data_IF_058016319282
#
_entry.id   IF_058016319282
#
_cell.length_a   1.000
_cell.length_b   1.000
_cell.length_c   1.000
_cell.angle_alpha   90.00
_cell.angle_beta   90.00
_cell.angle_gamma   90.00
#
_symmetry.space_group_name_H-M   'P 1'
#
loop_
_entity.id
_entity.type
_entity.pdbx_description
1 polymer ?
#
# COMPACT_ATOMS: atom_id res chain seq x y z
N UNK A 1 -3.83 20.59 4.68
CA UNK A 1 -3.66 19.98 5.51
C UNK A 1 -3.66 18.60 5.29
N UNK A 2 -1.81 18.68 5.68
CA UNK A 2 -1.10 17.10 4.93
C UNK A 2 -1.57 16.28 6.34
N UNK A 3 -2.95 15.73 6.35
CA UNK A 3 -2.51 14.56 7.10
C UNK A 3 -1.76 13.05 6.45
N UNK A 4 -1.27 12.45 7.33
CA UNK A 4 -0.67 11.33 6.88
C UNK A 4 -1.97 9.91 7.24
N UNK A 5 -2.15 9.59 5.70
CA UNK A 5 -3.29 8.76 5.81
C UNK A 5 -2.69 7.74 6.76
N UNK A 6 -3.46 7.64 7.47
CA UNK A 6 -3.52 5.97 8.46
C UNK A 6 -4.02 5.26 8.00
N UNK A 7 -2.59 3.79 7.77
CA UNK A 7 -3.67 2.78 7.26
C UNK A 7 -3.86 2.08 8.62
N UNK A 8 -5.15 1.57 9.02
CA UNK A 8 -5.38 0.77 9.89
C UNK A 8 -5.68 -0.72 9.42
N UNK A 9 -4.57 -1.37 9.81
CA UNK A 9 -4.39 -3.16 9.89
C UNK A 9 -4.97 -3.85 11.04
N UNK A 10 -5.54 -4.79 10.69
CA UNK A 10 -6.23 -5.66 12.34
C UNK A 10 -5.21 -6.17 12.61
N UNK A 11 -4.54 -6.16 13.98
CA UNK A 11 -3.75 -6.61 14.82
C UNK A 11 -2.87 -8.22 14.43
N UNK A 12 -4.20 -9.08 14.25
CA UNK A 12 -4.55 -10.74 14.58
C UNK A 12 -5.34 -10.75 12.79
N UNK A 13 -5.17 -10.20 11.54
CA UNK A 13 -5.20 -10.71 10.49
C UNK A 13 -4.40 -10.96 9.39
N UNK A 14 -4.52 -12.04 8.81
CA UNK A 14 -3.74 -12.24 7.56
C UNK A 14 -2.86 -11.09 6.93
N UNK A 15 -4.41 -10.26 6.90
CA UNK A 15 -3.76 -8.74 5.72
C UNK A 15 -2.31 -8.19 6.64
N UNK A 16 -2.15 -8.04 7.88
CA UNK A 16 -1.12 -7.69 8.65
C UNK A 16 0.08 -8.21 8.48
N UNK A 17 0.15 -9.57 8.29
CA UNK A 17 0.85 -10.59 7.79
C UNK A 17 1.94 -9.85 6.36
N UNK A 18 0.77 -9.99 5.34
CA UNK A 18 0.80 -9.63 4.23
C UNK A 18 1.50 -8.21 4.01
N UNK A 19 1.10 -7.52 4.66
CA UNK A 19 1.37 -6.05 4.94
C UNK A 19 2.76 -5.75 5.35
N UNK A 20 3.06 -6.41 6.08
CA UNK A 20 4.59 -6.06 7.22
C UNK A 20 5.70 -7.15 6.21
N UNK A 21 5.50 -8.24 6.28
CA UNK A 21 6.18 -9.08 5.19
C UNK A 21 6.45 -8.86 3.96
N UNK A 22 4.88 -8.44 2.88
CA UNK A 22 5.57 -8.35 1.70
C UNK A 22 5.97 -7.46 1.21
N UNK A 23 4.74 -6.03 1.93
CA UNK A 23 5.27 -4.61 1.23
C UNK A 23 6.15 -4.10 1.31
N UNK A 24 6.97 -4.04 2.93
CA UNK A 24 7.41 -3.49 4.13
C UNK A 24 9.06 -4.40 3.60
N UNK A 25 8.87 -5.96 3.71
CA UNK A 25 10.13 -6.62 3.78
C UNK A 25 10.81 -6.66 2.35
N UNK A 26 9.83 -6.76 1.12
CA UNK A 26 10.60 -7.18 -0.07
C UNK A 26 10.52 -6.18 -1.01
N UNK A 27 9.92 -4.91 -0.97
CA UNK A 27 10.27 -4.08 -2.31
C UNK A 27 10.95 -2.64 -1.30
N UNK A 28 11.28 -3.02 0.09
CA UNK A 28 12.19 -1.35 0.69
C UNK A 28 11.31 -0.04 0.28
N UNK A 29 12.11 0.81 0.28
CA UNK A 29 10.97 2.34 0.35
C UNK A 29 10.81 3.02 -1.83
N UNK A 30 9.55 1.70 -2.09
CA UNK A 30 9.66 2.56 -3.45
C UNK A 30 8.71 3.73 -3.41
N UNK A 31 9.36 4.50 -4.83
CA UNK A 31 8.57 5.75 -4.80
C UNK A 31 7.33 5.89 -5.65
N UNK A 32 6.37 6.54 -5.05
CA UNK A 32 5.27 6.41 -5.77
C UNK A 32 4.35 7.10 -6.25
N UNK A 33 5.19 8.78 -5.70
CA UNK A 33 4.10 9.91 -6.25
C UNK A 33 4.21 9.80 -7.59
N UNK A 34 3.38 10.75 -7.75
CA UNK A 34 2.92 10.97 -9.35
C UNK A 34 2.76 10.09 -10.42
N UNK A 35 3.12 8.55 -9.94
CA UNK A 35 3.23 7.35 -11.17
C UNK A 35 1.76 7.11 -10.92
N UNK A 36 1.94 6.00 -12.11
CA UNK A 36 0.62 4.86 -12.35
C UNK A 36 1.03 3.75 -11.64
N UNK A 37 0.34 2.81 -10.74
CA UNK A 37 0.51 2.03 -10.06
C UNK A 37 -0.22 0.55 -11.09
N UNK A 38 -0.17 -0.61 -11.34
CA UNK A 38 -0.83 -1.93 -11.24
C UNK A 38 -0.59 -2.93 -10.07
N UNK A 39 -1.49 -2.87 -9.79
CA UNK A 39 -1.41 -4.26 -8.31
C UNK A 39 -2.20 -5.64 -8.69
N UNK A 40 -1.29 -6.43 -9.20
CA UNK A 40 -1.38 -7.22 -9.49
C UNK A 40 -1.98 -8.65 -8.70
N UNK A 41 -3.01 -8.89 -8.26
CA UNK A 41 -3.31 -10.09 -7.49
C UNK A 41 -3.64 -8.94 -6.12
N UNK A 42 -4.28 -7.44 -6.30
CA UNK A 42 -4.20 -6.56 -4.86
C UNK A 42 -4.84 -7.44 -3.67
N UNK A 43 -5.73 -8.36 -3.73
CA UNK A 43 -6.13 -8.94 -2.23
C UNK A 43 -7.70 -8.36 -2.16
N UNK A 44 -6.88 -7.28 -0.82
CA UNK A 44 -8.06 -6.70 -0.28
C UNK A 44 -7.61 -5.25 -0.67
N UNK A 45 -6.30 -5.39 -1.29
CA UNK A 45 -5.96 -3.73 -1.78
C UNK A 45 -5.20 -2.89 -0.89
N UNK A 46 -4.92 -3.58 -0.04
CA UNK A 46 -3.41 -3.16 1.20
C UNK A 46 -2.16 -2.54 0.26
N UNK A 47 -1.97 -2.96 -0.47
CA UNK A 47 -0.42 -2.43 -1.51
C UNK A 47 -1.05 -1.22 -2.73
N UNK A 48 -2.47 -1.24 -2.59
CA UNK A 48 -2.90 -0.09 -3.15
C UNK A 48 -3.20 1.10 -2.53
N UNK A 49 -3.75 0.98 -1.09
CA UNK A 49 -3.78 2.26 -0.28
C UNK A 49 -2.26 2.41 0.36
N UNK A 50 -1.73 1.93 0.49
CA UNK A 50 0.12 2.59 0.20
C UNK A 50 0.38 3.38 -0.66
N UNK A 51 0.28 3.18 -1.65
CA UNK A 51 0.22 3.62 -3.32
C UNK A 51 -0.08 4.73 -3.05
N UNK A 52 -1.80 4.96 -2.90
CA UNK A 52 -2.46 6.27 -2.64
C UNK A 52 -1.64 7.05 -1.87
N UNK A 53 -1.86 6.32 -0.21
CA UNK A 53 -0.80 7.14 1.14
C UNK A 53 0.40 7.77 0.17
N UNK A 54 1.03 7.37 -0.66
CA UNK A 54 2.25 7.78 -1.11
C UNK A 54 2.23 8.83 -2.40
N UNK A 55 0.93 9.14 -3.19
CA UNK A 55 1.21 9.70 -3.64
C UNK A 55 0.72 9.27 -5.41
N UNK A 56 0.37 8.42 -5.29
CA UNK A 56 0.35 7.52 -6.80
C UNK A 56 -0.71 8.40 -7.61
N UNK A 57 -0.33 9.06 -8.45
CA UNK A 57 -1.52 9.39 -9.64
C UNK A 57 -2.75 8.68 -9.80
N UNK A 58 -2.45 7.62 -10.06
CA UNK A 58 -3.50 6.18 -10.27
C UNK A 58 -3.31 5.03 -9.83
N UNK A 59 -3.93 4.15 -9.80
CA UNK A 59 -3.78 2.44 -9.14
C UNK A 59 -4.84 2.02 -10.21
N UNK A 60 -4.71 0.27 -10.33
CA UNK A 60 -5.35 -0.30 -11.35
C UNK A 60 -5.16 -1.48 -10.22
N UNK A 61 -6.34 -1.74 -9.78
CA UNK A 61 -6.03 -2.93 -9.00
C UNK A 61 -6.80 -4.42 -9.36
#
# INVERSE_FOLDING_TARGET
MDGEAQVNVRRQSWDRNISANVVAGEYGDIAFSGTTVVDIGAHIGSFSILAATRGARRILA
#
